data_IF_486191659339
#
_entry.id   IF_486191659339
#
_cell.length_a   1.000
_cell.length_b   1.000
_cell.length_c   1.000
_cell.angle_alpha   90.00
_cell.angle_beta   90.00
_cell.angle_gamma   90.00
#
_symmetry.space_group_name_H-M   'P 1'
#
loop_
_entity.id
_entity.type
_entity.pdbx_description
1 polymer ?
#
# COMPACT_ATOMS: atom_id res chain seq x y z
N UNK A 1 -21.43 -2.57 -10.47
CA UNK A 1 -22.34 -1.67 -11.99
C UNK A 1 -21.02 -1.88 -12.76
N UNK A 2 -19.65 -0.93 -12.31
CA UNK A 2 -18.60 -0.77 -13.71
C UNK A 2 -18.26 -2.29 -13.97
N UNK A 3 -18.13 -2.91 -13.28
CA UNK A 3 -17.46 -4.69 -13.89
C UNK A 3 -18.86 -5.27 -14.67
N UNK A 4 -19.61 -5.02 -14.48
CA UNK A 4 -21.06 -5.90 -15.11
C UNK A 4 -20.68 -5.42 -16.63
N UNK A 5 -20.27 -4.34 -16.91
CA UNK A 5 -20.27 -3.54 -18.32
C UNK A 5 -19.57 -4.25 -19.27
N UNK A 6 -18.09 -5.19 -18.09
CA UNK A 6 -16.90 -5.12 -19.17
C UNK A 6 -16.97 -6.99 -19.04
N UNK A 7 -18.04 -7.40 -18.23
CA UNK A 7 -18.00 -8.42 -18.37
C UNK A 7 -18.22 -9.54 -19.52
N UNK A 8 -17.98 -10.37 -19.89
CA UNK A 8 -19.05 -11.55 -21.35
C UNK A 8 -20.40 -12.18 -20.22
N UNK A 9 -20.69 -12.37 -21.18
CA UNK A 9 -22.05 -13.05 -20.75
C UNK A 9 -21.74 -14.11 -19.53
N UNK A 10 -22.12 -14.38 -18.36
CA UNK A 10 -22.56 -15.40 -17.26
C UNK A 10 -22.77 -16.86 -17.57
N UNK A 11 -21.57 -17.90 -17.83
CA UNK A 11 -22.13 -19.02 -17.97
C UNK A 11 -23.60 -19.64 -17.18
N UNK A 12 -24.42 -18.85 -16.12
CA UNK A 12 -25.89 -19.07 -15.73
C UNK A 12 -26.26 -18.15 -15.02
N UNK A 13 -27.15 -17.55 -15.70
CA UNK A 13 -28.29 -16.56 -15.37
C UNK A 13 -28.44 -16.04 -14.54
N UNK A 14 -29.07 -17.36 -13.75
CA UNK A 14 -30.20 -17.66 -12.66
C UNK A 14 -29.35 -17.67 -11.44
N UNK A 15 -27.79 -18.92 -11.79
CA UNK A 15 -26.94 -18.47 -10.50
C UNK A 15 -26.46 -16.75 -10.38
N UNK A 16 -26.28 -16.32 -11.60
CA UNK A 16 -25.91 -14.72 -11.09
C UNK A 16 -26.75 -14.17 -10.56
N UNK A 17 -27.94 -13.92 -10.55
CA UNK A 17 -29.06 -13.42 -10.00
C UNK A 17 -29.15 -13.89 -8.65
N UNK A 18 -29.06 -15.42 -8.55
CA UNK A 18 -29.45 -15.36 -6.83
C UNK A 18 -27.99 -15.05 -6.32
N UNK A 19 -26.53 -14.69 -6.66
CA UNK A 19 -25.53 -14.00 -6.35
C UNK A 19 -26.13 -12.71 -5.98
N UNK A 20 -26.58 -12.16 -6.43
CA UNK A 20 -26.87 -10.58 -6.34
C UNK A 20 -28.50 -10.49 -5.45
N UNK A 21 -29.60 -11.52 -5.56
CA UNK A 21 -29.77 -11.27 -4.54
C UNK A 21 -29.63 -11.59 -3.10
N UNK A 22 -28.46 -12.65 -2.96
CA UNK A 22 -27.84 -12.99 -1.68
C UNK A 22 -27.12 -11.84 -0.71
N UNK A 23 -26.49 -11.04 -2.13
CA UNK A 23 -25.47 -9.75 -1.75
C UNK A 23 -26.62 -8.33 -1.39
N UNK A 24 -28.07 -8.94 -2.16
CA UNK A 24 -28.84 -7.46 -0.98
C UNK A 24 -29.18 -7.96 -0.38
N UNK A 25 -29.21 -8.94 0.60
CA UNK A 25 -30.04 -9.87 1.95
C UNK A 25 -28.89 -9.57 2.77
N UNK A 26 -27.93 -9.55 2.34
CA UNK A 26 -26.18 -9.27 3.16
C UNK A 26 -26.48 -7.92 3.46
N UNK A 27 -26.62 -7.05 2.45
CA UNK A 27 -26.51 -5.79 2.73
C UNK A 27 -27.85 -5.46 3.94
N UNK A 28 -28.58 -5.59 3.68
CA UNK A 28 -29.82 -5.34 4.61
C UNK A 28 -29.51 -6.35 5.92
N UNK A 29 -29.41 -7.36 6.21
CA UNK A 29 -28.37 -7.52 7.58
C UNK A 29 -26.94 -6.77 7.64
N UNK A 30 -26.92 -6.38 6.99
CA UNK A 30 -25.48 -5.25 7.67
C UNK A 30 -26.02 -3.83 8.04
N UNK A 31 -27.24 -3.47 7.27
CA UNK A 31 -27.66 -2.54 7.50
C UNK A 31 -28.41 -2.35 9.08
N UNK A 32 -29.09 -3.47 9.69
CA UNK A 32 -30.04 -3.88 10.48
C UNK A 32 -29.10 -3.94 11.85
N UNK A 33 -27.61 -4.39 11.83
CA UNK A 33 -26.34 -4.50 12.75
C UNK A 33 -26.03 -2.77 12.72
N UNK A 34 -26.19 -1.70 12.03
CA UNK A 34 -25.48 -0.79 12.18
C UNK A 34 -26.75 0.40 12.84
N UNK A 35 -28.01 -0.01 13.11
CA UNK A 35 -29.04 0.44 13.96
C UNK A 35 -29.42 1.42 12.98
N UNK A 36 -29.63 1.35 11.37
CA UNK A 36 -30.52 1.87 10.34
C UNK A 36 -31.84 1.53 10.46
N UNK A 37 -32.96 2.88 10.21
CA UNK A 37 -34.56 2.83 10.42
C UNK A 37 -34.57 1.41 9.56
N UNK A 38 -35.72 0.69 9.52
CA UNK A 38 -35.85 -0.35 8.19
C UNK A 38 -36.61 0.09 6.94
N UNK A 39 -37.18 1.43 7.12
CA UNK A 39 -37.49 1.78 6.09
C UNK A 39 -36.38 2.60 5.18
N UNK A 40 -35.82 2.72 5.44
CA UNK A 40 -34.05 2.90 4.87
C UNK A 40 -33.34 2.43 4.46
N UNK A 41 -33.04 1.27 5.15
CA UNK A 41 -32.90 -0.12 4.44
C UNK A 41 -33.74 -1.23 3.35
N UNK A 42 -34.73 -0.70 3.69
CA UNK A 42 -35.77 -1.08 2.34
C UNK A 42 -35.39 0.14 0.99
N UNK A 43 -35.31 0.93 1.07
CA UNK A 43 -35.21 2.21 0.36
C UNK A 43 -34.39 1.90 -0.12
N UNK A 44 -33.24 1.74 0.49
CA UNK A 44 -31.72 1.27 0.04
C UNK A 44 -31.16 -0.10 -0.88
N UNK A 45 -31.82 -0.91 -0.45
CA UNK A 45 -32.04 -2.01 -1.40
C UNK A 45 -32.87 -1.72 -2.69
N UNK A 46 -34.09 -1.08 -2.60
CA UNK A 46 -34.44 -0.63 -3.55
C UNK A 46 -33.89 -0.35 -4.58
N UNK A 47 -33.32 1.13 -4.40
CA UNK A 47 -32.03 1.81 -5.39
C UNK A 47 -31.16 1.09 -5.84
N UNK A 48 -30.45 0.15 -5.04
CA UNK A 48 -29.50 -0.99 -5.28
C UNK A 48 -29.95 -1.69 -6.33
N UNK A 49 -31.19 -2.45 -6.06
CA UNK A 49 -31.73 -3.35 -7.37
C UNK A 49 -31.96 -2.73 -8.48
N UNK A 50 -32.57 -1.40 -8.40
CA UNK A 50 -32.80 -0.83 -9.51
C UNK A 50 -31.38 -0.41 -10.54
N UNK A 51 -30.38 0.04 -9.74
CA UNK A 51 -29.07 0.55 -10.47
C UNK A 51 -28.36 -0.90 -10.70
N UNK A 52 -28.36 -1.81 -10.26
CA UNK A 52 -28.04 -2.94 -11.03
C UNK A 52 -28.99 -3.93 -11.90
N UNK A 53 -30.27 -3.79 -12.02
CA UNK A 53 -31.69 -3.98 -13.39
C UNK A 53 -30.80 -3.71 -14.13
N UNK A 54 -30.76 -2.13 -14.28
CA UNK A 54 -30.50 -1.36 -15.19
C UNK A 54 -29.11 -1.76 -15.59
N UNK A 55 -28.11 -1.56 -14.99
CA UNK A 55 -26.94 -2.27 -15.44
C UNK A 55 -26.89 -3.75 -16.25
N UNK A 56 -27.56 -4.25 -15.77
CA UNK A 56 -27.69 -6.09 -16.72
C UNK A 56 -28.52 -5.53 -17.85
N UNK A 57 -29.56 -4.66 -17.84
CA UNK A 57 -30.31 -4.64 -19.09
C UNK A 57 -29.46 -3.91 -19.93
N UNK A 58 -28.78 -3.13 -20.09
CA UNK A 58 -27.75 -2.74 -20.83
C UNK A 58 -26.55 -3.28 -21.27
N UNK A 59 -26.42 -4.14 -20.88
CA UNK A 59 -25.12 -5.78 -21.49
C UNK A 59 -25.91 -6.39 -22.81
N UNK A 60 -25.49 -6.45 -23.68
CA UNK A 60 -25.32 -7.49 -24.36
C UNK A 60 -25.78 -8.67 -24.28
N UNK A 61 -25.93 -9.17 -23.32
CA UNK A 61 -26.79 -10.58 -22.41
C UNK A 61 -27.70 -10.33 -21.48
N UNK A 62 -27.49 -9.25 -21.30
CA UNK A 62 -29.19 -8.88 -20.35
C UNK A 62 -30.06 -9.25 -21.20
N UNK A 63 -30.12 -8.61 -22.75
CA UNK A 63 -31.55 -7.89 -23.33
C UNK A 63 -31.54 -9.48 -24.00
N UNK A 64 -30.62 -10.62 -24.78
CA UNK A 64 -30.92 -11.85 -25.11
C UNK A 64 -31.66 -12.40 -23.32
N UNK A 65 -31.02 -12.66 -22.64
CA UNK A 65 -31.44 -13.25 -21.16
C UNK A 65 -32.92 -13.19 -20.92
N UNK A 66 -33.68 -11.92 -21.50
CA UNK A 66 -35.09 -11.18 -21.14
C UNK A 66 -35.16 -10.90 -19.93
N UNK A 67 -33.83 -9.99 -19.01
CA UNK A 67 -33.75 -9.83 -17.62
C UNK A 67 -35.18 -9.06 -16.99
N UNK A 68 -35.77 -8.20 -17.94
CA UNK A 68 -36.44 -7.24 -17.67
C UNK A 68 -37.70 -8.37 -17.34
N UNK A 69 -38.01 -9.59 -17.25
CA UNK A 69 -39.19 -10.58 -16.91
C UNK A 69 -38.76 -11.03 -15.92
N UNK A 70 -37.69 -11.16 -15.37
CA UNK A 70 -37.15 -11.53 -13.92
C UNK A 70 -36.03 -10.35 -13.49
N UNK A 71 -36.47 -9.06 -13.87
CA UNK A 71 -35.40 -8.33 -12.71
C UNK A 71 -35.56 -8.34 -10.91
N UNK A 72 -34.11 -8.59 -10.59
CA UNK A 72 -34.12 -7.74 -8.76
C UNK A 72 -35.54 -7.07 -8.34
N UNK A 73 -35.52 -6.44 -9.56
CA UNK A 73 -36.65 -5.28 -8.11
C UNK A 73 -38.43 -6.20 -8.26
N UNK A 74 -38.44 -6.61 -9.82
CA UNK A 74 -39.62 -7.54 -10.20
C UNK A 74 -39.84 -8.49 -8.85
N UNK A 75 -38.47 -8.87 -8.80
CA UNK A 75 -38.94 -10.52 -7.49
C UNK A 75 -38.94 -10.09 -6.11
N UNK A 76 -38.15 -8.84 -5.80
CA UNK A 76 -37.73 -8.61 -4.30
C UNK A 76 -39.25 -6.87 -3.82
N UNK A 77 -39.36 -6.38 -5.22
CA UNK A 77 -40.74 -5.32 -4.92
C UNK A 77 -42.00 -5.66 -5.51
N UNK A 78 -42.24 -6.40 -6.87
CA UNK A 78 -43.16 -6.65 -7.41
C UNK A 78 -43.38 -5.18 -7.94
N UNK A 79 -42.48 -4.33 -8.67
CA UNK A 79 -42.46 -3.01 -9.07
C UNK A 79 -41.10 -3.22 -10.51
N UNK A 80 -41.85 -2.75 -11.43
CA UNK A 80 -40.79 -2.34 -12.87
C UNK A 80 -40.28 -0.77 -13.10
N UNK A 81 -40.75 0.14 -11.99
CA UNK A 81 -40.11 0.93 -12.41
C UNK A 81 -39.73 1.63 -11.37
N UNK A 82 -37.93 1.03 -11.52
CA UNK A 82 -37.19 1.51 -10.52
C UNK A 82 -36.58 2.59 -11.24
N UNK A 83 -36.84 3.32 -12.15
CA UNK A 83 -35.76 4.38 -13.04
C UNK A 83 -36.61 5.88 -12.68
N UNK A 84 -37.70 5.22 -12.59
CA UNK A 84 -38.59 6.95 -11.81
C UNK A 84 -38.20 6.95 -10.67
N UNK A 85 -39.10 5.90 -9.72
CA UNK A 85 -38.70 5.77 -8.25
C UNK A 85 -37.05 6.06 -7.44
N UNK A 86 -36.28 6.06 -8.04
CA UNK A 86 -35.21 6.33 -7.59
C UNK A 86 -35.26 7.22 -7.32
N UNK A 87 -35.36 8.24 -8.37
CA UNK A 87 -35.71 10.18 -8.35
C UNK A 87 -36.25 10.22 -7.55
N UNK A 88 -37.46 9.69 -7.20
CA UNK A 88 -39.07 10.41 -6.25
C UNK A 88 -37.67 9.91 -4.72
N UNK A 89 -37.09 8.88 -4.54
CA UNK A 89 -36.78 8.63 -3.51
C UNK A 89 -35.33 9.79 -2.72
N UNK A 90 -34.60 10.06 -3.89
CA UNK A 90 -33.83 11.15 -4.18
C UNK A 90 -33.88 12.25 -3.68
N UNK A 91 -35.63 12.86 -4.19
CA UNK A 91 -36.01 14.65 -3.90
C UNK A 91 -36.69 13.81 -2.73
N UNK A 92 -37.55 13.35 -2.52
CA UNK A 92 -37.88 12.65 -0.87
C UNK A 92 -36.65 13.12 0.17
N UNK A 93 -35.40 12.28 -0.16
CA UNK A 93 -34.31 12.56 0.82
C UNK A 93 -33.78 13.60 1.20
N UNK A 94 -34.02 14.44 0.04
CA UNK A 94 -32.87 15.91 -0.30
C UNK A 94 -34.14 16.79 0.98
N UNK A 95 -35.00 16.48 1.10
CA UNK A 95 -35.82 17.33 2.04
C UNK A 95 -35.66 17.05 3.60
N UNK A 96 -34.53 16.01 3.83
CA UNK A 96 -34.37 15.70 5.23
C UNK A 96 -32.74 15.02 5.14
N UNK A 97 -31.79 16.12 4.87
CA UNK A 97 -30.70 15.85 4.52
C UNK A 97 -29.52 15.34 5.85
N UNK A 98 -30.10 16.24 6.49
CA UNK A 98 -29.53 15.75 8.13
C UNK A 98 -29.60 14.57 8.90
N UNK A 99 -30.97 14.01 8.13
CA UNK A 99 -31.20 12.60 8.79
C UNK A 99 -30.54 11.22 7.88
N UNK A 100 -30.68 12.14 6.37
CA UNK A 100 -30.87 10.99 5.38
C UNK A 100 -29.46 10.76 4.51
N UNK A 101 -28.53 11.58 4.84
CA UNK A 101 -26.69 12.15 4.45
C UNK A 101 -26.35 10.56 3.79
N UNK A 102 -26.40 9.62 4.19
CA UNK A 102 -25.63 8.71 4.00
C UNK A 102 -26.95 7.60 2.67
N UNK A 103 -28.17 8.05 2.84
CA UNK A 103 -28.75 7.33 1.97
C UNK A 103 -28.59 8.15 0.72
N UNK A 104 -28.37 9.60 0.69
CA UNK A 104 -28.22 10.49 -0.44
C UNK A 104 -27.07 10.02 -0.76
N UNK A 105 -26.11 9.65 -0.14
CA UNK A 105 -24.59 9.60 -0.84
C UNK A 105 -24.69 8.38 -1.51
N UNK A 106 -25.47 6.84 -0.68
CA UNK A 106 -25.49 5.82 -1.57
C UNK A 106 -25.89 5.79 -2.68
N UNK A 107 -27.00 6.93 -3.15
CA UNK A 107 -27.90 7.36 -4.32
C UNK A 107 -26.80 8.10 -5.16
N UNK A 108 -26.16 9.20 -4.84
CA UNK A 108 -24.90 9.74 -5.52
C UNK A 108 -24.07 8.92 -5.98
N UNK A 109 -23.29 7.94 -5.32
CA UNK A 109 -22.53 6.88 -5.60
C UNK A 109 -22.97 5.86 -6.83
N UNK A 110 -24.32 5.75 -6.78
CA UNK A 110 -24.76 4.71 -7.98
C UNK A 110 -25.20 5.70 -9.30
N UNK A 111 -25.59 6.54 -9.20
CA UNK A 111 -25.49 7.64 -9.99
C UNK A 111 -23.85 8.05 -10.62
N UNK A 112 -23.17 8.46 -9.97
CA UNK A 112 -21.37 8.63 -10.22
C UNK A 112 -20.99 6.96 -11.17
N UNK A 113 -21.39 6.00 -10.49
CA UNK A 113 -21.16 4.65 -10.97
C UNK A 113 -21.56 4.32 -12.46
N UNK A 114 -22.53 5.64 -13.12
CA UNK A 114 -23.27 5.54 -14.41
C UNK A 114 -24.57 5.47 -14.26
N UNK A 115 -25.25 4.99 -12.88
CA UNK A 115 -27.23 4.72 -13.33
C UNK A 115 -27.89 6.16 -14.10
N UNK A 116 -28.26 6.13 -15.15
CA UNK A 116 -29.27 6.51 -15.66
C UNK A 116 -30.77 7.03 -15.08
N UNK A 117 -31.83 5.82 -15.01
CA UNK A 117 -33.14 5.77 -15.02
C UNK A 117 -33.67 5.91 -15.97
N UNK A 118 -34.52 7.29 -15.41
CA UNK A 118 -35.64 7.84 -16.18
C UNK A 118 -34.74 8.92 -17.67
N UNK A 119 -33.98 9.24 -17.10
CA UNK A 119 -32.83 10.40 -17.70
C UNK A 119 -32.26 9.69 -18.87
N UNK A 120 -32.21 8.43 -19.19
CA UNK A 120 -31.37 7.69 -19.92
C UNK A 120 -31.22 7.82 -21.35
N UNK A 121 -32.89 8.69 -21.93
CA UNK A 121 -33.06 9.02 -23.09
C UNK A 121 -33.22 10.59 -23.06
N UNK A 122 -33.17 11.09 -22.01
CA UNK A 122 -33.04 12.71 -22.39
C UNK A 122 -31.82 13.61 -21.84
N UNK A 123 -31.66 14.44 -21.98
CA UNK A 123 -30.56 15.57 -22.18
C UNK A 123 -29.70 14.97 -20.65
N UNK A 124 -28.60 14.60 -20.93
CA UNK A 124 -27.81 14.57 -19.99
C UNK A 124 -27.69 15.48 -18.66
N UNK A 125 -27.82 16.82 -19.19
CA UNK A 125 -27.65 18.27 -18.43
C UNK A 125 -28.70 18.39 -16.86
N UNK A 126 -29.82 17.94 -17.32
CA UNK A 126 -30.71 17.50 -15.86
C UNK A 126 -29.97 16.40 -14.91
N UNK A 127 -29.17 15.40 -15.38
CA UNK A 127 -28.86 14.26 -14.32
C UNK A 127 -27.08 14.95 -13.99
N UNK A 128 -26.20 15.72 -14.92
CA UNK A 128 -25.52 16.47 -14.00
C UNK A 128 -25.91 17.17 -12.92
N UNK A 129 -27.10 17.87 -13.46
CA UNK A 129 -27.71 18.97 -12.43
C UNK A 129 -28.01 18.40 -10.85
N UNK A 130 -28.26 17.08 -11.15
CA UNK A 130 -28.94 16.37 -10.04
C UNK A 130 -28.21 15.77 -9.32
N UNK A 131 -26.87 15.25 -9.95
CA UNK A 131 -25.83 14.79 -9.23
C UNK A 131 -25.26 16.16 -8.42
N UNK A 132 -24.92 16.93 -9.23
CA UNK A 132 -24.13 18.45 -8.60
C UNK A 132 -24.79 19.15 -7.25
N UNK A 133 -26.24 18.59 -7.09
CA UNK A 133 -26.81 19.24 -6.19
C UNK A 133 -27.00 18.04 -5.31
N UNK A 134 -26.81 17.27 -5.50
CA UNK A 134 -27.02 15.84 -4.04
C UNK A 134 -25.13 15.83 -4.06
N UNK A 135 -24.84 15.89 -4.46
CA UNK A 135 -22.96 16.13 -4.13
C UNK A 135 -23.04 17.25 -3.32
N UNK A 136 -23.19 18.37 -3.11
CA UNK A 136 -23.51 19.53 -2.54
C UNK A 136 -24.07 19.64 -1.31
N UNK A 137 -25.12 18.96 -1.33
CA UNK A 137 -25.86 17.92 -0.05
C UNK A 137 -25.13 17.90 0.76
N UNK A 138 -24.56 16.44 0.50
CA UNK A 138 -23.59 15.37 0.86
C UNK A 138 -22.47 16.26 1.60
N UNK A 139 -21.84 17.40 0.91
CA UNK A 139 -20.24 18.12 1.38
C UNK A 139 -20.58 19.08 2.22
N UNK A 140 -22.22 19.69 2.56
CA UNK A 140 -22.66 20.49 3.83
C UNK A 140 -22.92 19.52 4.72
N UNK A 141 -23.63 18.59 4.98
CA UNK A 141 -24.36 17.59 5.41
C UNK A 141 -23.02 16.63 6.12
N UNK A 142 -22.27 16.38 5.59
CA UNK A 142 -20.94 15.80 5.53
C UNK A 142 -19.84 16.60 6.17
N UNK A 143 -19.32 16.88 7.40
CA UNK A 143 -18.26 17.86 7.42
C UNK A 143 -16.94 17.01 6.72
N UNK A 144 -16.15 16.97 6.27
CA UNK A 144 -14.83 16.44 5.41
C UNK A 144 -14.43 15.82 6.55
N UNK A 145 -14.70 14.19 6.95
CA UNK A 145 -13.70 13.50 7.58
C UNK A 145 -12.72 13.40 6.20
N UNK A 146 -11.68 13.94 6.77
CA UNK A 146 -10.27 14.22 5.99
C UNK A 146 -10.20 12.54 5.65
N UNK A 147 -10.30 12.38 4.65
CA UNK A 147 -9.57 11.02 4.31
C UNK A 147 -7.90 10.97 4.30
N UNK A 148 -7.63 10.17 5.80
CA UNK A 148 -6.19 10.15 5.73
C UNK A 148 -5.37 10.09 4.46
N UNK A 149 -4.82 11.17 4.11
CA UNK A 149 -4.00 11.06 3.16
C UNK A 149 -2.79 9.80 2.64
N UNK A 150 -2.99 8.92 1.81
CA UNK A 150 -2.36 7.71 1.76
C UNK A 150 -0.63 8.20 2.35
N UNK A 151 -0.16 8.22 3.64
CA UNK A 151 1.13 8.80 3.81
C UNK A 151 2.33 7.72 3.43
N UNK A 152 2.92 8.12 2.74
CA UNK A 152 4.14 7.54 1.43
C UNK A 152 4.75 7.38 3.04
N UNK A 153 5.25 5.95 3.28
CA UNK A 153 5.48 4.95 3.81
C UNK A 153 7.07 5.76 3.60
N UNK A 154 8.01 6.89 5.29
CA UNK A 154 9.35 7.02 4.76
C UNK A 154 10.07 6.05 4.51
N UNK A 155 10.99 6.84 3.68
CA UNK A 155 11.72 6.27 2.75
C UNK A 155 12.57 5.84 3.98
N UNK A 156 12.70 3.87 3.69
CA UNK A 156 14.00 3.44 4.73
C UNK A 156 15.10 4.49 4.47
N UNK A 157 15.59 4.96 4.96
CA UNK A 157 16.84 6.06 5.12
C UNK A 157 17.64 4.71 5.22
N UNK A 158 18.31 4.54 3.92
CA UNK A 158 19.40 2.92 3.19
C UNK A 158 20.47 3.38 4.55
N UNK A 159 21.03 2.54 5.38
CA UNK A 159 22.64 2.79 6.12
C UNK A 159 23.22 3.69 4.78
N UNK A 160 23.52 4.74 4.90
CA UNK A 160 25.27 5.11 4.37
C UNK A 160 26.10 4.09 4.27
N UNK A 161 26.57 3.89 2.94
CA UNK A 161 27.78 2.71 3.16
C UNK A 161 29.15 2.83 4.07
N UNK A 162 29.60 2.44 4.29
CA UNK A 162 30.44 2.19 5.47
C UNK A 162 31.78 4.06 4.87
N UNK A 163 31.66 4.77 5.62
CA UNK A 163 32.35 6.43 5.36
C UNK A 163 33.99 5.94 5.17
N UNK A 164 34.56 6.65 3.89
CA UNK A 164 35.61 6.42 3.33
C UNK A 164 36.46 7.11 4.84
N UNK A 165 37.15 6.21 5.39
CA UNK A 165 38.36 6.23 6.51
C UNK A 165 38.86 7.58 5.80
N UNK A 166 39.03 8.28 6.16
CA UNK A 166 39.66 9.74 6.06
C UNK A 166 41.47 9.70 5.75
N UNK A 167 41.96 9.97 4.79
CA UNK A 167 43.65 9.93 4.56
C UNK A 167 44.12 10.13 5.39
N UNK A 168 43.69 10.26 6.30
CA UNK A 168 44.48 11.04 7.70
C UNK A 168 44.88 10.10 8.75
N UNK A 169 43.80 9.09 8.55
CA UNK A 169 44.17 7.85 9.76
C UNK A 169 44.75 6.71 9.59
N UNK A 170 44.57 6.48 8.15
CA UNK A 170 45.49 5.76 7.61
C UNK A 170 47.11 5.81 7.96
N UNK A 171 47.46 7.18 7.36
CA UNK A 171 48.88 7.22 7.40
C UNK A 171 49.33 7.56 8.65
N UNK A 172 48.30 8.15 9.60
CA UNK A 172 48.84 7.93 10.91
C UNK A 172 48.80 6.63 11.61
N UNK A 173 47.95 5.61 11.05
CA UNK A 173 47.67 3.71 11.65
C UNK A 173 49.33 3.67 10.77
N UNK A 174 50.25 3.64 9.41
CA UNK A 174 51.14 3.49 8.87
C UNK A 174 52.01 3.84 9.34
N UNK A 175 52.61 5.01 10.27
CA UNK A 175 53.51 5.77 10.79
C UNK A 175 53.34 4.83 11.82
N UNK A 176 52.47 4.78 12.85
CA UNK A 176 52.96 3.85 14.01
C UNK A 176 53.06 2.52 13.85
N UNK A 177 52.64 1.94 13.04
CA UNK A 177 53.31 0.80 12.45
C UNK A 177 55.18 1.06 12.27
N UNK A 178 54.99 1.88 11.53
CA UNK A 178 56.34 2.03 11.07
C UNK A 178 57.72 2.09 12.52
N UNK A 179 56.91 3.46 12.96
CA UNK A 179 57.62 3.48 14.33
C UNK A 179 57.82 2.43 15.45
N UNK A 180 56.71 1.73 15.39
CA UNK A 180 56.91 0.25 16.04
C UNK A 180 57.92 -0.62 15.74
N UNK A 181 57.77 -0.76 14.31
CA UNK A 181 58.55 -1.60 14.29
C UNK A 181 60.34 -2.16 14.04
N UNK A 182 60.38 -0.43 13.96
CA UNK A 182 61.65 0.63 13.98
C UNK A 182 62.28 0.06 15.33
N UNK A 183 61.33 0.69 16.24
CA UNK A 183 61.91 0.84 18.04
C UNK A 183 61.77 -0.75 18.07
N UNK A 184 60.99 -1.83 17.42
CA UNK A 184 61.49 -3.32 17.78
C UNK A 184 62.87 -3.97 17.24
N UNK A 185 63.20 -3.51 16.24
CA UNK A 185 64.47 -3.65 15.76
C UNK A 185 65.47 -3.22 16.37
N UNK A 186 65.35 -2.42 16.61
CA UNK A 186 66.55 -1.24 17.60
C UNK A 186 66.90 -1.75 18.87
N UNK A 187 65.70 -2.53 19.30
CA UNK A 187 65.61 -3.12 20.55
C UNK A 187 66.41 -4.39 20.38
N UNK A 188 66.02 -5.17 19.24
CA UNK A 188 66.87 -6.40 18.70
C UNK A 188 67.97 -6.56 19.08
N UNK A 189 68.76 -5.12 17.86
CA UNK A 189 69.57 -5.51 17.34
C UNK A 189 70.45 -5.40 18.59
N UNK A 190 70.37 -4.00 19.82
CA UNK A 190 71.03 -4.39 20.98
C UNK A 190 71.10 -5.03 21.98
N UNK A 191 70.17 -6.01 21.81
CA UNK A 191 69.54 -6.96 22.76
C UNK A 191 70.46 -7.96 22.60
N UNK A 192 70.69 -7.99 21.14
CA UNK A 192 71.16 -9.30 20.56
C UNK A 192 72.63 -9.52 19.99
N UNK A 193 73.21 -8.18 19.52
CA UNK A 193 74.20 -7.92 18.82
C UNK A 193 75.25 -7.31 19.62
N UNK A 194 74.90 -6.37 20.75
CA UNK A 194 76.04 -6.19 21.79
C UNK A 194 76.85 -7.29 22.52
N UNK A 195 76.23 -8.19 22.83
CA UNK A 195 77.07 -9.46 23.54
C UNK A 195 77.76 -10.05 23.02
N UNK A 196 77.65 -10.06 21.18
CA UNK A 196 77.69 -10.64 20.35
C UNK A 196 79.74 -10.06 20.21
N UNK A 197 79.22 -8.56 19.79
CA UNK A 197 80.58 -7.45 19.80
C UNK A 197 81.56 -7.54 21.09
N UNK A 198 80.85 -7.80 22.20
CA UNK A 198 81.57 -8.03 23.13
C UNK A 198 82.52 -9.46 23.36
N UNK A 199 81.81 -10.67 22.84
CA UNK A 199 82.53 -11.72 22.04
C UNK A 199 83.90 -11.92 21.33
N UNK A 200 83.16 -10.96 20.75
CA UNK A 200 84.25 -11.29 19.11
C UNK A 200 85.79 -9.95 19.50
N UNK A 201 85.02 -8.97 20.35
CA UNK A 201 86.72 -8.25 20.69
C UNK A 201 86.96 -8.97 21.44
N UNK A 202 86.26 -9.93 22.55
CA UNK A 202 87.70 -10.59 23.28
C UNK A 202 88.40 -11.60 22.69
N UNK A 203 88.33 -12.46 21.87
CA UNK A 203 88.64 -12.92 20.93
C UNK A 203 89.36 -12.86 19.90
N UNK A 204 89.54 -12.02 19.37
CA UNK A 204 90.92 -11.03 18.91
C UNK A 204 91.94 -11.05 19.78
N UNK A 205 92.13 -11.49 20.78
CA UNK A 205 93.49 -10.72 21.65
C UNK A 205 94.43 -11.80 22.37
N UNK A 206 93.57 -13.24 21.35
CA UNK A 206 94.24 -14.24 22.59
C UNK A 206 94.81 -15.45 21.63
N UNK A 207 95.17 -15.18 20.20
CA UNK A 207 95.35 -16.09 19.21
C UNK A 207 96.64 -15.89 18.05
N UNK A 208 97.91 -14.48 19.20
CA UNK A 208 98.80 -14.67 17.86
C UNK A 208 99.48 -14.09 19.17
N UNK A 209 100.02 -15.37 19.63
CA UNK A 209 101.52 -16.12 20.31
C UNK A 209 101.54 -17.80 20.66
N UNK A 210 101.62 -17.91 19.27
CA UNK A 210 102.38 -19.62 18.91
C UNK A 210 103.66 -18.94 19.02
N UNK A 211 104.64 -19.87 19.65
CA UNK A 211 105.69 -20.12 19.55
C UNK A 211 107.12 -19.54 20.30
N UNK A 212 107.38 -20.34 21.79
CA UNK A 212 108.67 -19.97 21.77
C UNK A 212 108.92 -21.31 22.66
N UNK A 213 109.58 -22.79 22.30
CA UNK A 213 110.21 -23.21 23.40
C UNK A 213 109.65 -24.19 24.18
N UNK A 214 109.38 -25.43 23.30
CA UNK A 214 110.36 -27.16 23.48
C UNK A 214 111.40 -26.69 23.37
N UNK A 215 112.39 -26.74 24.63
CA UNK A 215 113.65 -27.17 24.74
C UNK A 215 113.83 -27.24 26.42
N UNK A 216 114.45 -28.94 27.62
CA UNK A 216 115.53 -28.90 27.91
C UNK A 216 114.99 -29.55 28.98
N UNK A 217 115.35 -30.99 29.09
CA UNK A 217 116.13 -32.54 29.85
C UNK A 217 114.57 -32.68 31.45
N UNK A 218 115.07 -33.56 31.35
CA UNK A 218 115.55 -34.90 30.98
C UNK A 218 115.10 -35.73 30.52
#
# INVERSE_FOLDING_TARGET
LVTIKRQGTPRDINRFRQKLLYAIDAFRLRGLHLDYHPSVIEKSCFVLCAAFDEAVLYTAWGERARWENHSLLSKVFSQRDGGEAFFVLLDKASQQPNKLVDFIELQYVLLALGFKGRFRHEDESQLHDITARAYGLIRHYRSESPFPVPQTPTLIEGKRPWLMISMGKTLGLACLVLASGYGFTEYWYNSRVQPLLAQFSAIDMSDVNLKKNSSDLV
#
